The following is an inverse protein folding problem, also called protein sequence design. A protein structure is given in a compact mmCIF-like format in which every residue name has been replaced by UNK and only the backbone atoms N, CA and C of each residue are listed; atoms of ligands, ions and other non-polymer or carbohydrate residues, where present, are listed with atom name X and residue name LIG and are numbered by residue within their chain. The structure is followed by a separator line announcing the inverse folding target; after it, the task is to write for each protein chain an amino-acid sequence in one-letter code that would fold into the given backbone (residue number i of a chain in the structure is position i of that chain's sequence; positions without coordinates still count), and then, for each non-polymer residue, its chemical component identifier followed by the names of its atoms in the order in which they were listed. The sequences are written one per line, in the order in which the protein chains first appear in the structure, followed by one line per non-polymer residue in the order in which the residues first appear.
data_IF_279545391234
#
_entry.id   IF_279545391234
#
_cell.length_a   1.000
_cell.length_b   1.000
_cell.length_c   1.000
_cell.angle_alpha   90.00
_cell.angle_beta   90.00
_cell.angle_gamma   90.00
#
_symmetry.space_group_name_H-M   'P 1'
#
loop_
_entity.id
_entity.type
_entity.pdbx_description
1 polymer ?
#
# COMPACT_ATOMS: atom_id res chain seq x y z
N UNK A 1 12.67 -5.70 -25.56
CA UNK A 1 11.90 -4.36 -24.96
C UNK A 1 11.78 -4.39 -23.43
N UNK A 2 11.75 -2.91 -23.20
CA UNK A 2 11.79 -2.59 -21.60
C UNK A 2 10.49 -3.46 -20.94
N UNK A 3 10.54 -3.90 -19.72
CA UNK A 3 9.05 -4.32 -19.05
C UNK A 3 8.67 -3.15 -18.44
N UNK A 4 7.39 -2.89 -18.29
CA UNK A 4 6.83 -1.94 -18.22
C UNK A 4 5.91 -2.14 -16.94
N UNK A 5 5.86 -0.69 -15.95
CA UNK A 5 5.31 -0.67 -14.60
C UNK A 5 4.12 0.39 -14.32
N UNK A 6 2.50 0.12 -13.71
CA UNK A 6 1.88 1.21 -13.99
C UNK A 6 1.67 1.17 -12.06
N UNK A 7 1.48 2.37 -11.41
CA UNK A 7 1.75 2.01 -9.87
C UNK A 7 0.96 3.55 -9.62
N UNK A 8 -0.62 2.89 -8.77
CA UNK A 8 -1.53 4.04 -8.48
C UNK A 8 -0.95 4.89 -6.91
N UNK A 9 -1.17 5.89 -7.21
CA UNK A 9 -0.49 6.40 -5.45
C UNK A 9 1.01 7.13 -6.16
N UNK A 10 1.48 7.11 -6.99
CA UNK A 10 2.45 6.70 -7.33
C UNK A 10 3.12 8.66 -7.30
N UNK A 11 2.60 9.88 -7.11
CA UNK A 11 3.13 10.86 -7.01
C UNK A 11 3.85 11.05 -5.80
N UNK A 12 3.19 10.38 -4.48
CA UNK A 12 4.33 10.47 -3.09
C UNK A 12 4.62 9.29 -1.99
N UNK A 13 5.31 9.23 -1.17
CA UNK A 13 5.15 8.27 -0.60
C UNK A 13 6.06 6.75 -1.10
N UNK A 14 5.42 5.91 -0.80
CA UNK A 14 5.92 4.58 -1.40
C UNK A 14 5.43 4.16 -2.64
N UNK A 15 4.51 4.92 -3.28
CA UNK A 15 4.35 4.85 -4.93
C UNK A 15 5.71 5.43 -5.57
N UNK A 16 5.95 6.75 -4.99
CA UNK A 16 6.80 7.69 -5.75
C UNK A 16 8.42 6.47 -5.53
N UNK A 17 8.70 6.13 -4.45
CA UNK A 17 10.12 5.64 -4.12
C UNK A 17 9.61 4.16 -4.99
N UNK A 18 9.03 3.31 -5.62
CA UNK A 18 9.03 2.38 -6.34
C UNK A 18 9.05 3.18 -7.72
N UNK A 19 8.21 4.19 -7.92
CA UNK A 19 8.78 4.95 -9.66
C UNK A 19 10.08 4.12 -9.52
N UNK A 20 11.02 5.30 -8.98
CA UNK A 20 11.98 5.74 -8.91
C UNK A 20 13.15 4.58 -9.10
N UNK A 21 12.46 3.42 -8.03
CA UNK A 21 13.17 2.40 -8.11
C UNK A 21 13.61 1.91 -9.35
N UNK A 22 12.22 1.50 -9.82
CA UNK A 22 11.84 0.94 -11.41
C UNK A 22 12.63 1.36 -12.38
N UNK A 23 12.41 2.69 -12.24
CA UNK A 23 12.95 3.64 -12.97
C UNK A 23 14.57 3.41 -13.42
N UNK A 24 14.89 3.21 -12.05
CA UNK A 24 17.05 3.55 -11.93
C UNK A 24 16.83 2.17 -12.71
N UNK A 25 16.12 1.05 -12.66
CA UNK A 25 16.49 -0.54 -12.99
C UNK A 25 16.04 -0.53 -14.61
N UNK A 26 15.73 0.75 -14.99
CA UNK A 26 15.76 0.47 -16.97
C UNK A 26 14.09 -0.10 -16.99
N UNK A 27 13.05 0.44 -16.47
CA UNK A 27 11.77 0.11 -16.42
C UNK A 27 11.10 1.26 -17.11
N UNK A 28 10.17 0.91 -18.04
CA UNK A 28 9.45 2.09 -18.49
C UNK A 28 8.42 2.32 -16.99
N UNK A 29 8.14 3.35 -16.84
CA UNK A 29 7.56 3.45 -15.20
C UNK A 29 6.07 4.59 -15.88
N UNK A 30 5.09 4.21 -15.68
CA UNK A 30 3.99 5.10 -15.41
C UNK A 30 2.77 5.43 -14.10
N UNK A 31 2.73 6.17 -13.55
CA UNK A 31 2.16 6.56 -12.18
C UNK A 31 0.99 7.57 -12.99
N UNK A 32 -0.11 6.84 -11.78
CA UNK A 32 -1.68 7.24 -11.46
C UNK A 32 -1.91 7.91 -10.46
N UNK A 33 -2.18 9.57 -10.64
CA UNK A 33 -2.42 9.70 -9.07
C UNK A 33 -3.89 11.13 -9.52
N UNK A 34 -4.30 11.47 -8.65
CA UNK A 34 -5.40 12.49 -8.16
C UNK A 34 -4.59 14.24 -8.57
N UNK A 35 -3.41 14.16 -7.65
CA UNK A 35 -2.30 15.43 -7.70
C UNK A 35 -1.55 15.02 -8.77
N UNK A 36 -2.11 15.92 -9.91
CA UNK A 36 -1.14 15.84 -11.10
C UNK A 36 -0.40 16.99 -10.96
N UNK A 37 -0.15 17.89 -10.01
CA UNK A 37 1.26 18.75 -10.00
C UNK A 37 2.45 17.90 -9.17
N UNK A 38 1.95 17.36 -8.15
CA UNK A 38 3.00 16.30 -7.76
C UNK A 38 3.52 15.44 -8.70
N UNK A 39 2.62 14.71 -9.51
CA UNK A 39 3.02 13.67 -10.73
C UNK A 39 4.09 14.59 -11.40
N UNK A 40 4.25 15.51 -11.90
CA UNK A 40 4.81 16.55 -12.75
C UNK A 40 6.38 16.54 -11.90
N UNK A 41 6.03 17.34 -10.14
CA UNK A 41 7.35 16.53 -10.08
C UNK A 41 7.94 15.25 -9.80
N UNK A 42 7.62 14.20 -9.43
CA UNK A 42 7.68 13.06 -9.86
C UNK A 42 8.05 12.59 -11.18
N UNK A 43 7.40 12.92 -12.29
CA UNK A 43 8.14 12.63 -13.69
C UNK A 43 9.09 13.47 -13.72
N UNK A 44 9.39 14.55 -13.21
CA UNK A 44 10.67 15.41 -13.90
C UNK A 44 11.73 14.22 -13.00
N UNK A 45 11.66 13.78 -11.99
CA UNK A 45 12.82 12.68 -11.52
C UNK A 45 12.89 11.48 -12.03
N UNK A 46 11.87 11.16 -12.59
CA UNK A 46 11.72 9.59 -13.45
C UNK A 46 12.18 10.28 -14.83
N UNK A 47 12.06 11.22 -15.50
CA UNK A 47 12.83 11.59 -16.75
C UNK A 47 14.27 11.72 -16.73
N UNK A 48 14.77 12.01 -15.63
CA UNK A 48 16.49 11.56 -15.45
C UNK A 48 16.63 10.61 -15.85
N UNK A 49 16.32 10.08 -15.73
CA UNK A 49 15.99 8.27 -16.35
C UNK A 49 15.76 7.53 -17.38
N UNK A 50 14.75 8.26 -17.68
CA UNK A 50 14.21 7.70 -18.81
C UNK A 50 12.99 9.00 -19.71
N UNK A 51 12.99 9.52 -20.65
CA UNK A 51 11.95 10.22 -21.30
C UNK A 51 10.65 9.61 -21.38
N UNK A 52 10.56 8.08 -21.74
CA UNK A 52 9.71 7.34 -22.19
C UNK A 52 8.98 7.19 -20.65
N UNK A 53 8.85 7.57 -19.13
CA UNK A 53 8.26 7.53 -17.78
C UNK A 53 6.95 8.65 -18.37
N UNK A 54 5.79 8.22 -17.70
CA UNK A 54 4.65 8.81 -18.06
C UNK A 54 3.62 9.06 -16.59
N UNK A 55 2.66 9.38 -16.90
CA UNK A 55 1.99 10.05 -15.40
C UNK A 55 0.59 10.89 -15.77
N UNK A 56 -0.32 9.65 -15.27
CA UNK A 56 -1.67 10.21 -15.85
C UNK A 56 -2.56 10.39 -14.72
N UNK A 57 -3.88 10.91 -14.66
CA UNK A 57 -4.68 11.68 -13.60
C UNK A 57 -5.43 9.97 -13.65
N UNK A 58 -5.49 9.85 -12.58
CA UNK A 58 -5.93 8.45 -12.11
C UNK A 58 -6.62 8.28 -10.79
N UNK A 59 -8.13 8.77 -10.70
CA UNK A 59 -8.73 8.57 -9.48
C UNK A 59 -9.39 6.67 -8.96
N UNK A 60 -8.61 6.22 -8.20
CA UNK A 60 -8.93 4.90 -7.86
C UNK A 60 -10.25 4.69 -7.20
N UNK A 61 -11.20 5.79 -6.70
CA UNK A 61 -12.70 5.63 -6.66
C UNK A 61 -13.18 5.40 -8.02
N UNK A 62 -12.62 5.55 -9.10
CA UNK A 62 -13.39 5.60 -10.77
C UNK A 62 -13.03 4.64 -11.55
N UNK A 63 -13.88 3.43 -11.41
CA UNK A 63 -13.51 2.59 -12.22
C UNK A 63 -13.03 3.11 -13.75
N UNK A 64 -13.88 4.06 -14.22
CA UNK A 64 -13.59 5.08 -15.76
C UNK A 64 -12.15 5.73 -15.83
N UNK A 65 -11.97 5.68 -14.40
CA UNK A 65 -10.27 5.98 -14.78
C UNK A 65 -9.21 4.98 -14.49
N UNK A 66 -9.43 3.89 -13.93
CA UNK A 66 -8.61 3.21 -13.59
C UNK A 66 -8.81 2.53 -14.91
N UNK A 67 -9.84 2.42 -15.58
CA UNK A 67 -9.89 1.96 -16.98
C UNK A 67 -9.15 2.78 -18.02
N UNK A 68 -9.26 3.95 -18.24
CA UNK A 68 -8.57 4.68 -18.95
C UNK A 68 -6.91 4.92 -18.92
N UNK A 69 -6.86 4.63 -17.55
CA UNK A 69 -5.11 4.15 -17.28
C UNK A 69 -4.59 2.77 -17.99
N UNK A 70 -5.72 1.64 -17.92
CA UNK A 70 -5.29 0.73 -18.52
C UNK A 70 -5.40 0.47 -20.37
N UNK A 71 -6.15 1.67 -20.54
CA UNK A 71 -6.65 1.55 -22.46
C UNK A 71 -5.38 2.37 -22.45
N UNK A 72 -4.83 3.83 -21.95
CA UNK A 72 -3.55 4.15 -22.21
C UNK A 72 -2.52 3.08 -22.58
N UNK A 73 -2.35 2.19 -21.70
CA UNK A 73 -1.26 2.01 -21.26
C UNK A 73 -1.08 0.33 -22.44
N UNK A 74 -2.07 -0.08 -22.61
CA UNK A 74 -2.58 -1.00 -24.06
C UNK A 74 -1.65 -0.34 -25.38
N UNK A 75 -2.62 0.82 -25.59
CA UNK A 75 -2.42 1.80 -26.88
C UNK A 75 -1.08 2.01 -26.36
N UNK A 76 -0.53 2.92 -25.81
CA UNK A 76 1.04 3.53 -25.62
C UNK A 76 1.75 2.76 -25.42
N UNK A 77 1.59 1.44 -25.11
CA UNK A 77 3.27 0.60 -24.66
C UNK A 77 2.88 -0.44 -24.99
N UNK A 78 1.54 -1.13 -25.42
CA UNK A 78 0.96 -2.34 -26.05
C UNK A 78 1.14 -3.43 -24.84
N UNK A 79 0.61 -2.49 -23.42
CA UNK A 79 0.41 -3.24 -22.60
C UNK A 79 1.06 -3.00 -20.80
N UNK A 80 1.33 -3.82 -20.00
CA UNK A 80 2.03 -3.41 -18.59
C UNK A 80 2.25 -4.57 -17.86
N UNK A 81 3.86 -4.87 -17.60
CA UNK A 81 3.95 -6.55 -17.06
C UNK A 81 3.33 -6.30 -15.42
N UNK A 82 3.67 -5.21 -14.67
CA UNK A 82 3.43 -5.26 -13.63
C UNK A 82 2.49 -3.78 -13.29
N UNK A 83 1.12 -4.29 -12.46
CA UNK A 83 0.60 -3.21 -11.95
C UNK A 83 0.48 -3.22 -10.42
N UNK A 84 1.11 -1.92 -9.62
CA UNK A 84 0.76 -1.78 -8.32
C UNK A 84 0.08 -1.21 -7.53
N UNK A 85 -1.07 -1.43 -7.19
CA UNK A 85 -2.32 -0.98 -6.50
C UNK A 85 -1.58 -0.36 -5.17
N UNK A 86 -1.29 0.47 -5.28
CA UNK A 86 -0.70 1.59 -3.76
C UNK A 86 -1.53 2.35 -3.22
N UNK A 87 -2.13 3.12 -4.43
CA UNK A 87 -3.06 4.46 -3.86
C UNK A 87 -3.73 3.80 -2.22
N UNK A 88 -3.83 4.80 -1.50
CA UNK A 88 -4.77 4.37 0.05
C UNK A 88 -4.01 5.46 1.11
N UNK A 89 -5.14 5.85 1.82
CA UNK A 89 -5.32 6.87 2.87
C UNK A 89 -5.26 6.08 4.12
N UNK A 90 -5.22 6.61 5.32
CA UNK A 90 -5.38 6.44 6.78
C UNK A 90 -6.29 6.87 7.49
N UNK A 91 -7.09 6.33 8.23
CA UNK A 91 -8.31 6.42 9.49
C UNK A 91 -8.15 6.05 10.40
N UNK A 92 -8.02 7.18 11.81
CA UNK A 92 -7.82 6.56 12.66
C UNK A 92 -8.86 7.11 13.75
N UNK A 93 -9.28 6.39 14.86
CA UNK A 93 -10.51 6.72 15.60
C UNK A 93 -10.89 5.68 16.51
N UNK A 94 -11.71 5.77 17.54
CA UNK A 94 -12.01 5.05 18.20
C UNK A 94 -13.80 3.92 17.19
N UNK A 95 -14.32 2.92 17.51
CA UNK A 95 -15.61 2.41 16.82
C UNK A 95 -16.28 3.63 16.80
N UNK A 96 -17.02 4.06 17.57
CA UNK A 96 -17.90 5.04 18.19
C UNK A 96 -17.75 6.49 17.75
N UNK A 97 -16.27 6.84 17.66
CA UNK A 97 -15.61 8.00 17.19
C UNK A 97 -15.56 8.24 15.53
N UNK A 98 -15.48 7.71 14.88
CA UNK A 98 -15.26 7.28 13.14
C UNK A 98 -16.48 7.61 12.80
N UNK A 99 -16.89 8.65 11.96
CA UNK A 99 -18.26 8.37 11.05
C UNK A 99 -18.27 7.26 10.18
N UNK A 100 -19.77 7.14 9.79
CA UNK A 100 -19.93 6.33 7.95
C UNK A 100 -18.90 6.60 7.02
N UNK A 101 -19.15 8.00 6.89
CA UNK A 101 -18.60 8.71 5.69
C UNK A 101 -17.00 8.70 6.14
N UNK A 102 -16.54 8.05 7.25
CA UNK A 102 -14.96 8.36 7.34
C UNK A 102 -14.56 6.79 6.62
N UNK A 103 -15.70 5.77 7.06
CA UNK A 103 -15.82 4.68 6.79
C UNK A 103 -15.41 4.34 5.40
N UNK A 104 -16.59 4.80 4.77
CA UNK A 104 -16.94 4.62 3.24
C UNK A 104 -15.98 5.07 2.33
N UNK A 105 -15.41 6.38 3.01
CA UNK A 105 -14.26 7.19 2.03
C UNK A 105 -13.34 5.89 2.42
N UNK A 106 -12.49 5.35 3.29
CA UNK A 106 -11.61 4.45 3.27
C UNK A 106 -11.47 3.48 2.83
N UNK A 107 -12.83 2.87 2.75
CA UNK A 107 -13.72 2.14 1.66
C UNK A 107 -13.14 1.59 0.64
N UNK A 108 -13.90 3.14 0.23
CA UNK A 108 -13.66 2.93 -1.35
C UNK A 108 -12.16 3.01 -2.22
N UNK A 109 -11.44 3.84 -1.24
CA UNK A 109 -9.89 3.99 -1.52
C UNK A 109 -8.98 2.42 -1.23
N UNK A 110 -9.38 2.40 -0.13
CA UNK A 110 -8.13 1.16 0.38
C UNK A 110 -8.34 0.05 -0.03
N UNK A 111 -9.85 -0.17 -0.45
CA UNK A 111 -10.11 -1.89 -0.84
C UNK A 111 -10.96 -1.73 -2.25
N UNK A 112 -12.21 -0.75 -2.23
CA UNK A 112 -12.42 -0.72 -3.61
C UNK A 112 -11.52 -0.40 -4.76
N UNK A 113 -10.78 0.74 -4.26
CA UNK A 113 -9.72 0.99 -5.28
C UNK A 113 -8.77 0.16 -6.01
N UNK A 114 -8.04 -0.92 -4.77
CA UNK A 114 -7.48 -2.20 -5.04
C UNK A 114 -8.29 -3.25 -6.05
N UNK A 115 -9.61 -3.54 -5.43
CA UNK A 115 -10.79 -4.00 -6.46
C UNK A 115 -10.64 -3.95 -7.55
N UNK A 116 -10.84 -2.02 -8.01
CA UNK A 116 -10.95 -1.80 -9.31
C UNK A 116 -9.49 -1.90 -10.27
N UNK A 117 -8.68 -1.89 -9.55
CA UNK A 117 -7.24 -2.10 -10.25
C UNK A 117 -7.18 -3.61 -10.60
N UNK A 118 -7.63 -4.91 -9.65
CA UNK A 118 -7.45 -6.11 -10.19
C UNK A 118 -8.46 -6.00 -11.05
N UNK A 119 -9.34 -5.87 -11.04
CA UNK A 119 -10.93 -5.92 -11.70
C UNK A 119 -10.28 -5.50 -13.72
N UNK A 120 -9.77 -4.36 -13.63
CA UNK A 120 -9.40 -3.94 -14.64
C UNK A 120 -8.31 -4.07 -15.56
N UNK A 121 -7.13 -4.66 -14.86
CA UNK A 121 -5.92 -4.61 -15.38
C UNK A 121 -5.56 -6.51 -15.54
N UNK A 122 -6.31 -7.25 -14.76
CA UNK A 122 -6.44 -8.80 -14.91
C UNK A 122 -6.88 -9.36 -15.98
N UNK A 123 -7.90 -8.65 -17.42
CA UNK A 123 -8.26 -9.29 -18.59
C UNK A 123 -6.98 -8.66 -19.43
N UNK A 124 -6.40 -7.74 -19.59
CA UNK A 124 -5.20 -7.01 -20.11
C UNK A 124 -3.90 -7.60 -19.90
N UNK A 125 -3.60 -8.11 -18.13
CA UNK A 125 -2.55 -9.03 -18.13
C UNK A 125 -2.87 -10.86 -18.78
N UNK A 126 -4.14 -11.34 -18.90
CA UNK A 126 -4.11 -12.13 -19.54
C UNK A 126 -4.43 -12.42 -20.55
N UNK A 127 -4.82 -11.38 -21.73
CA UNK A 127 -4.63 -11.23 -22.92
C UNK A 127 -2.94 -11.07 -23.50
N UNK A 128 -2.14 -10.72 -22.31
CA UNK A 128 -0.89 -10.60 -23.18
C UNK A 128 0.10 -12.01 -22.83
N UNK A 129 -0.55 -12.97 -22.15
CA UNK A 129 0.13 -14.06 -21.69
C UNK A 129 0.60 -14.18 -20.07
N UNK A 130 0.54 -12.97 -19.07
CA UNK A 130 0.43 -12.94 -17.97
C UNK A 130 1.33 -11.73 -17.37
N UNK A 131 1.75 -11.59 -16.14
CA UNK A 131 2.32 -10.44 -15.63
C UNK A 131 2.10 -10.84 -13.99
N UNK A 132 2.16 -9.07 -13.27
CA UNK A 132 1.85 -9.33 -12.36
C UNK A 132 0.95 -8.17 -11.36
N UNK A 133 0.09 -8.67 -10.43
CA UNK A 133 -0.26 -7.81 -9.69
C UNK A 133 0.32 -7.71 -8.30
N UNK A 134 0.44 -6.42 -7.62
CA UNK A 134 1.00 -6.18 -6.36
C UNK A 134 0.11 -5.17 -5.44
N UNK A 135 -0.59 -5.69 -4.44
CA UNK A 135 -1.31 -5.07 -3.87
C UNK A 135 -0.81 -4.74 -2.67
N UNK A 136 -0.92 -3.37 -1.97
CA UNK A 136 -0.38 -2.78 -0.92
C UNK A 136 -1.47 -2.69 0.20
N UNK A 137 -0.68 -3.59 1.05
CA UNK A 137 -1.44 -3.96 2.06
C UNK A 137 -1.16 -3.28 3.63
N UNK A 138 -0.97 -3.51 4.76
CA UNK A 138 -0.23 -3.06 5.83
C UNK A 138 -0.12 -4.70 6.77
N UNK A 139 0.53 -4.31 7.82
CA UNK A 139 0.97 -5.05 8.75
C UNK A 139 0.04 -4.34 9.67
N UNK A 140 -1.09 -3.73 9.49
CA UNK A 140 -2.62 -3.26 10.26
C UNK A 140 -3.79 -4.18 9.50
N UNK A 141 -3.27 -5.04 8.46
CA UNK A 141 -4.24 -6.18 7.89
C UNK A 141 -3.96 -7.62 8.44
N UNK A 142 -3.00 -7.64 9.46
CA UNK A 142 -2.57 -8.85 9.68
C UNK A 142 -2.07 -8.41 11.70
N UNK A 143 -2.04 -7.39 11.69
CA UNK A 143 -2.05 -7.27 13.22
C UNK A 143 -2.50 -5.70 13.59
N UNK A 144 -3.74 -6.02 14.12
CA UNK A 144 -5.32 -5.30 14.37
C UNK A 144 -4.26 -4.51 15.46
N UNK A 145 -4.42 -2.74 15.27
CA UNK A 145 -3.94 -1.72 16.47
C UNK A 145 -5.08 -1.11 16.87
N UNK A 146 -5.27 -1.09 17.76
CA UNK A 146 -6.55 -0.08 18.37
C UNK A 146 -6.78 1.18 18.32
N UNK A 147 -7.68 1.72 17.66
CA UNK A 147 -8.32 2.74 17.25
C UNK A 147 -8.04 3.79 15.88
N UNK A 148 -8.36 2.05 14.46
CA UNK A 148 -7.55 1.92 13.70
C UNK A 148 -8.43 0.82 12.74
N UNK A 149 -9.41 0.78 12.99
CA UNK A 149 -10.53 -0.55 12.97
C UNK A 149 -11.27 -0.42 11.42
N UNK A 150 -11.09 1.07 11.13
CA UNK A 150 -10.99 1.00 9.25
C UNK A 150 -10.69 0.78 8.60
N UNK A 151 -9.50 1.55 9.24
CA UNK A 151 -8.03 0.86 8.66
C UNK A 151 -7.63 -0.04 8.24
N UNK A 152 -7.43 -0.96 9.41
CA UNK A 152 -6.96 -2.15 9.83
C UNK A 152 -8.39 -3.42 9.01
N UNK A 153 -9.52 -2.72 8.97
CA UNK A 153 -10.80 -3.83 8.60
C UNK A 153 -10.03 -3.95 7.08
N UNK A 154 -9.93 -2.30 5.92
CA UNK A 154 -9.64 -2.31 4.78
C UNK A 154 -8.46 -3.36 4.20
N UNK A 155 -7.52 -2.81 5.38
CA UNK A 155 -5.99 -3.92 4.80
C UNK A 155 -6.33 -5.50 5.35
N UNK A 156 -6.76 -5.49 5.95
CA UNK A 156 -7.21 -6.96 5.76
C UNK A 156 -7.81 -7.78 5.44
N UNK A 157 -9.24 -6.72 4.55
CA UNK A 157 -9.49 -7.11 3.32
C UNK A 157 -8.82 -7.36 1.94
N UNK A 158 -7.46 -6.74 1.89
CA UNK A 158 -6.71 -6.28 0.83
C UNK A 158 -6.03 -7.60 0.63
N UNK A 159 -5.41 -8.07 2.20
CA UNK A 159 -4.95 -9.28 1.96
C UNK A 159 -5.79 -10.65 1.89
N UNK A 160 -7.04 -10.50 2.17
CA UNK A 160 -7.85 -11.53 1.85
C UNK A 160 -7.88 -11.76 0.70
N UNK A 161 -8.16 -10.47 -0.20
CA UNK A 161 -8.58 -10.53 -1.63
C UNK A 161 -7.09 -10.79 -2.82
N UNK A 162 -6.01 -10.53 -2.00
CA UNK A 162 -4.60 -10.82 -2.85
C UNK A 162 -4.54 -12.39 -2.37
N UNK A 163 -4.77 -12.92 -1.30
CA UNK A 163 -4.71 -14.67 -1.00
C UNK A 163 -5.84 -15.27 -2.22
N UNK A 164 -6.87 -14.71 -2.08
CA UNK A 164 -7.79 -15.41 -3.07
C UNK A 164 -6.99 -15.25 -4.65
N UNK A 165 -7.24 -14.14 -4.86
CA UNK A 165 -6.79 -13.64 -6.36
C UNK A 165 -5.13 -14.77 -6.63
N UNK A 166 -4.49 -14.75 -5.86
CA UNK A 166 -2.82 -16.30 -6.10
C UNK A 166 -3.66 -17.23 -6.52
N UNK A 167 -4.86 -17.67 -6.26
CA UNK A 167 -5.08 -19.38 -6.42
C UNK A 167 -6.02 -19.26 -7.65
N UNK A 168 -6.76 -17.94 -7.87
CA UNK A 168 -7.51 -17.64 -8.90
C UNK A 168 -6.96 -17.33 -10.70
N UNK A 169 -5.88 -17.09 -10.13
CA UNK A 169 -4.95 -16.47 -11.41
C UNK A 169 -3.80 -17.19 -11.87
N UNK A 170 -3.26 -18.13 -11.33
CA UNK A 170 -2.20 -19.37 -11.27
C UNK A 170 -1.97 -19.90 -12.75
N UNK A 171 -3.16 -19.93 -13.38
CA UNK A 171 -3.69 -20.56 -14.68
C UNK A 171 -3.58 -19.66 -15.61
N UNK A 172 -3.74 -18.49 -15.47
CA UNK A 172 -3.38 -17.16 -16.06
C UNK A 172 -1.77 -17.02 -16.32
N UNK A 173 -0.78 -17.23 -15.38
CA UNK A 173 0.23 -17.09 -15.54
C UNK A 173 0.29 -15.43 -15.07
N UNK A 174 -0.59 -14.81 -14.11
CA UNK A 174 -0.47 -13.91 -12.99
C UNK A 174 -0.20 -13.98 -11.52
N UNK A 175 1.22 -13.58 -11.49
CA UNK A 175 1.77 -13.77 -10.15
C UNK A 175 0.97 -12.60 -9.70
N UNK A 176 0.47 -12.57 -8.46
CA UNK A 176 -0.54 -11.79 -7.60
C UNK A 176 0.21 -11.90 -5.86
N UNK A 177 0.85 -10.70 -5.43
CA UNK A 177 1.82 -10.02 -4.63
C UNK A 177 1.08 -9.64 -3.24
N UNK A 178 0.90 -9.52 -1.84
CA UNK A 178 0.76 -8.74 -0.86
C UNK A 178 1.86 -7.88 -0.33
N UNK A 179 2.04 -6.90 -0.28
CA UNK A 179 2.76 -5.84 0.66
C UNK A 179 2.39 -5.21 1.84
N UNK A 180 3.02 -6.08 2.67
CA UNK A 180 2.57 -5.97 4.35
C UNK A 180 3.34 -5.16 4.79
N UNK A 181 3.55 -3.45 4.85
CA UNK A 181 4.63 -2.62 5.13
C UNK A 181 4.19 -2.27 6.59
N UNK A 182 4.93 -2.37 7.82
CA UNK A 182 4.90 -1.24 8.78
C UNK A 182 4.66 -0.54 8.66
N UNK A 183 5.45 0.71 9.96
CA UNK A 183 5.16 2.11 10.14
C UNK A 183 6.67 2.52 9.34
N UNK A 184 7.13 3.62 8.39
CA UNK A 184 8.45 3.63 7.74
C UNK A 184 7.43 5.13 7.39
N UNK A 185 8.75 6.25 6.99
CA UNK A 185 8.27 7.67 6.56
C UNK A 185 7.30 7.39 5.40
N UNK A 186 6.88 8.43 5.24
CA UNK A 186 5.41 8.14 4.26
C UNK A 186 4.59 9.25 4.11
N UNK A 187 4.48 10.23 3.39
CA UNK A 187 3.29 11.09 3.38
C UNK A 187 1.70 10.62 3.76
N UNK A 188 1.41 9.44 3.98
CA UNK A 188 0.23 8.65 4.37
C UNK A 188 -0.32 9.82 5.83
N UNK A 189 0.22 10.22 6.63
CA UNK A 189 0.09 11.13 7.44
C UNK A 189 -0.57 12.25 6.95
N UNK A 190 -0.20 12.54 5.80
CA UNK A 190 -0.92 14.35 5.20
C UNK A 190 -2.21 14.02 4.99
N UNK A 191 -2.78 13.26 5.00
CA UNK A 191 -4.07 12.78 3.86
C UNK A 191 -4.70 12.01 5.04
N UNK A 192 -4.31 11.59 6.57
CA UNK A 192 -4.94 11.31 7.57
C UNK A 192 -6.19 11.80 8.33
N UNK A 193 -7.50 10.81 8.14
CA UNK A 193 -8.63 11.58 8.71
C UNK A 193 -8.04 11.07 10.16
N UNK A 194 -8.16 11.53 11.28
CA UNK A 194 -8.77 11.23 12.60
C UNK A 194 -9.45 12.20 12.95
N UNK A 195 -10.44 10.83 14.46
CA UNK A 195 -11.61 11.82 15.49
C UNK A 195 -11.08 12.90 16.26
N UNK A 196 -9.41 12.89 15.91
CA UNK A 196 -8.82 14.01 17.59
C UNK A 196 -7.76 14.12 17.09
N UNK A 197 -7.34 15.33 17.70
CA UNK A 197 -5.53 16.17 17.28
C UNK A 197 -4.77 15.28 17.73
N UNK A 198 -4.94 15.03 18.88
CA UNK A 198 -4.11 13.81 19.45
C UNK A 198 -3.62 12.66 19.07
N UNK A 199 -4.40 12.14 18.61
CA UNK A 199 -4.08 10.47 18.01
C UNK A 199 -3.67 11.34 16.66
N UNK A 200 -3.95 12.29 15.85
CA UNK A 200 -3.33 12.90 14.54
C UNK A 200 -2.12 12.79 14.81
N UNK A 201 -1.57 13.67 15.50
CA UNK A 201 -0.14 13.93 16.31
C UNK A 201 0.86 12.96 16.41
N UNK A 202 0.00 11.82 17.16
CA UNK A 202 0.81 10.69 17.50
C UNK A 202 1.15 9.49 16.36
N UNK A 203 0.07 9.50 15.61
CA UNK A 203 0.09 8.49 14.37
C UNK A 203 1.31 9.32 13.63
N UNK A 204 1.42 10.99 13.06
CA UNK A 204 2.33 11.70 12.61
C UNK A 204 4.06 11.25 13.06
N UNK A 205 4.08 11.47 14.37
CA UNK A 205 5.16 11.28 15.14
C UNK A 205 5.91 9.54 14.98
N UNK A 206 4.77 8.74 14.69
CA UNK A 206 5.04 7.05 15.01
C UNK A 206 6.03 7.46 13.19
N UNK A 207 5.42 7.95 12.30
CA UNK A 207 5.82 7.96 11.00
C UNK A 207 6.94 8.77 10.70
N UNK A 208 6.91 9.81 11.17
CA UNK A 208 8.21 10.40 11.30
C UNK A 208 9.51 10.10 11.81
N UNK A 209 9.09 8.94 12.71
CA UNK A 209 10.45 8.38 13.84
C UNK A 209 11.02 7.24 13.39
N UNK A 210 10.10 6.65 11.94
CA UNK A 210 10.16 5.38 11.78
C UNK A 210 11.58 5.01 10.67
N UNK A 211 12.49 4.26 11.42
CA UNK A 211 13.73 4.06 11.20
C UNK A 211 14.41 3.58 9.29
N UNK A 212 13.01 2.99 9.17
CA UNK A 212 13.01 2.59 7.28
C UNK A 212 12.28 3.70 7.01
N UNK A 213 12.97 4.27 5.59
CA UNK A 213 12.41 5.09 4.41
C UNK A 213 11.75 4.46 3.62
N UNK A 214 10.83 5.28 2.67
CA UNK A 214 10.29 4.55 1.43
C UNK A 214 11.54 3.78 0.80
N UNK A 215 12.74 4.19 0.37
CA UNK A 215 13.50 3.74 -0.63
C UNK A 215 13.52 2.36 -0.07
N UNK A 216 13.89 1.81 1.31
CA UNK A 216 14.30 1.28 1.72
C UNK A 216 12.98 -0.06 1.54
N UNK A 217 11.92 0.18 1.90
CA UNK A 217 10.78 -0.72 0.93
C UNK A 217 10.38 -0.77 0.01
N UNK A 218 10.66 0.15 -1.06
CA UNK A 218 10.49 0.24 -2.49
C UNK A 218 11.49 -1.13 -2.89
N UNK A 219 13.11 -0.76 -2.60
CA UNK A 219 13.69 -2.23 -2.82
C UNK A 219 13.34 -3.20 -2.30
N UNK A 220 13.14 -3.60 -1.23
CA UNK A 220 12.60 -5.13 -1.16
C UNK A 220 11.12 -5.51 -1.49
N UNK A 221 10.25 -4.47 -2.19
CA UNK A 221 9.28 -5.08 -2.83
C UNK A 221 9.62 -5.40 -3.63
N UNK A 222 10.67 -4.57 -4.74
CA UNK A 222 11.31 -4.83 -5.89
C UNK A 222 12.07 -5.86 -6.18
N UNK A 223 12.75 -6.44 -4.87
CA UNK A 223 13.12 -7.74 -5.27
C UNK A 223 12.33 -8.95 -4.67
N UNK A 224 11.36 -8.65 -3.77
CA UNK A 224 10.67 -9.71 -3.77
C UNK A 224 9.50 -10.42 -4.61
N UNK A 225 9.17 -9.03 -5.12
CA UNK A 225 8.25 -9.10 -7.02
C UNK A 225 9.35 -9.96 -7.75
N UNK A 226 10.24 -9.60 -8.06
CA UNK A 226 11.70 -10.51 -9.00
C UNK A 226 11.21 -11.70 -8.66
N UNK A 227 11.13 -11.82 -7.21
CA UNK A 227 11.41 -13.43 -6.62
C UNK A 227 9.81 -14.58 -7.15
N UNK A 228 9.09 -13.46 -7.41
CA UNK A 228 7.66 -14.30 -7.10
C UNK A 228 7.58 -14.41 -5.79
N UNK A 229 8.03 -14.08 -4.79
CA UNK A 229 7.30 -14.02 -3.43
C UNK A 229 5.68 -13.68 -3.72
N UNK A 230 4.80 -14.31 -2.73
CA UNK A 230 3.66 -14.22 -2.32
C UNK A 230 3.56 -12.67 -1.53
N UNK A 231 3.97 -12.94 -0.39
CA UNK A 231 3.70 -11.93 0.81
C UNK A 231 5.23 -11.37 0.78
N UNK A 232 5.28 -9.88 1.18
CA UNK A 232 6.37 -8.90 0.88
C UNK A 232 6.11 -8.84 2.66
N UNK A 233 6.72 -8.89 3.78
CA UNK A 233 7.18 -8.28 4.84
C UNK A 233 8.28 -7.49 4.80
N UNK A 234 7.90 -6.10 5.04
CA UNK A 234 8.97 -4.95 5.33
C UNK A 234 10.25 -4.81 6.23
N UNK A 235 9.38 -5.49 7.25
CA UNK A 235 9.73 -5.90 8.74
C UNK A 235 10.18 -6.91 9.19
N UNK A 236 11.25 -7.26 9.77
CA UNK A 236 11.54 -8.82 10.45
C UNK A 236 10.58 -8.81 11.90
N UNK A 237 10.40 -7.59 12.45
CA UNK A 237 9.23 -7.81 13.71
C UNK A 237 7.72 -7.99 13.41
N UNK A 238 7.57 -7.71 11.90
CA UNK A 238 6.40 -7.75 11.31
C UNK A 238 6.21 -9.78 11.10
N UNK A 239 7.21 -9.83 10.52
CA UNK A 239 6.81 -10.90 10.33
C UNK A 239 6.76 -12.25 11.26
N UNK A 240 7.29 -11.92 12.44
CA UNK A 240 7.35 -12.91 13.18
C UNK A 240 6.23 -12.34 14.42
N UNK A 241 5.47 -11.34 14.30
CA UNK A 241 4.17 -10.78 14.67
C UNK A 241 3.18 -11.74 14.23
N UNK A 242 2.98 -11.89 12.77
CA UNK A 242 2.16 -12.39 12.15
C UNK A 242 2.21 -13.68 12.20
N UNK A 243 3.12 -14.54 12.07
CA UNK A 243 3.41 -16.14 12.78
C UNK A 243 2.87 -16.34 13.95
N UNK A 244 3.37 -15.34 14.82
CA UNK A 244 2.62 -15.11 16.41
C UNK A 244 1.24 -15.88 16.20
N UNK A 245 0.70 -14.81 15.47
CA UNK A 245 -0.70 -14.84 15.40
C UNK A 245 -1.42 -15.62 14.81
N UNK A 246 -0.86 -15.86 13.83
CA UNK A 246 -0.70 -17.46 13.55
C UNK A 246 -1.21 -19.11 13.93
N UNK A 247 0.01 -19.52 14.57
CA UNK A 247 0.02 -20.26 15.54
C UNK A 247 0.15 -20.16 17.22
N UNK A 248 -0.44 -19.23 17.56
CA UNK A 248 -0.86 -19.15 18.89
C UNK A 248 -2.40 -19.26 19.04
N UNK A 249 -2.22 -19.85 20.57
CA UNK A 249 -4.03 -19.84 20.90
C UNK A 249 -4.53 -18.47 20.88
N UNK A 250 -5.74 -17.80 20.20
CA UNK A 250 -6.27 -16.67 20.38
C UNK A 250 -6.22 -15.95 21.52
N UNK A 251 -6.29 -16.22 22.61
CA UNK A 251 -6.43 -15.72 23.76
C UNK A 251 -4.92 -15.10 24.25
N UNK A 252 -4.11 -16.37 23.98
CA UNK A 252 -2.35 -16.11 24.42
C UNK A 252 -2.37 -14.99 23.65
N UNK A 253 -2.43 -14.64 22.59
CA UNK A 253 -1.98 -13.72 21.77
C UNK A 253 -2.13 -12.18 21.96
N UNK A 254 -3.98 -12.80 22.57
CA UNK A 254 -4.69 -11.80 23.19
C UNK A 254 -4.27 -10.87 24.27
N UNK A 255 -3.60 -11.46 25.47
CA UNK A 255 -3.16 -10.87 26.73
C UNK A 255 -1.84 -10.74 25.90
N UNK A 256 -0.67 -11.28 25.60
CA UNK A 256 0.29 -10.55 24.62
C UNK A 256 0.52 -9.50 24.48
N UNK A 257 -0.73 -9.13 23.21
CA UNK A 257 -0.95 -7.60 23.10
C UNK A 257 -1.55 -6.95 24.19
N UNK A 258 -2.15 -7.24 24.99
CA UNK A 258 -2.93 -6.62 26.11
C UNK A 258 -1.33 -6.01 27.45
N UNK A 259 -0.40 -6.72 27.42
CA UNK A 259 0.45 -6.45 28.06
C UNK A 259 1.43 -5.31 27.11
N UNK A 260 1.34 -5.37 25.88
CA UNK A 260 2.31 -4.71 24.83
C UNK A 260 2.25 -2.97 24.95
N UNK A 261 0.15 -3.19 24.96
CA UNK A 261 -0.59 -2.04 24.69
C UNK A 261 -0.23 -1.56 26.04
N UNK A 262 -0.24 -2.11 27.32
CA UNK A 262 -0.15 -1.21 28.67
C UNK A 262 1.14 -0.68 29.09
N UNK A 263 2.35 -1.72 28.68
CA UNK A 263 3.68 -0.86 28.54
C UNK A 263 3.64 0.44 28.13
N UNK A 264 3.21 0.14 26.67
CA UNK A 264 3.56 1.38 25.66
C UNK A 264 2.72 2.72 26.39
N UNK A 265 1.64 2.31 26.73
CA UNK A 265 0.85 3.41 27.52
C UNK A 265 1.73 4.24 28.86
N UNK A 266 1.81 3.70 29.46
CA UNK A 266 2.60 3.18 30.67
C UNK A 266 3.84 4.52 30.30
N UNK A 267 4.34 4.11 28.98
CA UNK A 267 6.13 4.28 28.92
C UNK A 267 6.02 6.16 28.35
N UNK A 268 4.38 6.62 27.42
CA UNK A 268 3.58 7.44 27.28
C UNK A 268 3.57 8.89 28.24
N UNK A 269 2.92 8.13 29.15
CA UNK A 269 2.39 8.68 30.20
C UNK A 269 3.55 9.17 31.31
N UNK A 270 4.68 8.54 31.32
CA UNK A 270 5.79 9.03 31.74
C UNK A 270 7.05 10.14 31.39
N UNK A 271 6.39 10.06 29.76
CA UNK A 271 7.31 11.29 28.93
C UNK A 271 6.35 12.36 29.10
N UNK A 272 5.51 12.71 29.41
CA UNK A 272 4.71 13.62 29.54
C UNK A 272 4.19 14.62 31.00
N UNK A 273 5.00 14.32 32.03
CA UNK A 273 4.93 14.60 33.55
C UNK A 273 6.42 15.35 33.21
N UNK A 274 6.20 17.10 33.21
CA UNK A 274 7.68 17.50 33.49
C UNK A 274 8.35 17.46 34.65
N UNK A 275 9.32 17.74 34.53
CA UNK A 275 10.45 17.62 35.77
C UNK A 275 10.51 19.00 36.24
#
# INVERSE_FOLDING_TARGET
MSSRIFITGGASGLGRALAERYARAGWRVCIGDLDLARCAQTLAALHAQSPLNHALACDVTREDAVQAAADWLQREWGGVDVVVNNAGVAQMGGIEEASLADWQWIVDINLLGVVRGCKVFTPLLRAQGGGKLVNVASMAGLIHMPQAAAYNATKAAVVALTETLQLELEADRIGVTVVCPAFFRTALAENMRASNPQLASMTKRLVERARIGPDEIAQQVFDGVARGDTHIFTHPEARRAWRLKRYLPYRWYLAMMRKQLAELAARMQRKVKPR
#
